data_IF_173947519573
#
_entry.id   IF_173947519573
#
_cell.length_a   1.000
_cell.length_b   1.000
_cell.length_c   1.000
_cell.angle_alpha   90.00
_cell.angle_beta   90.00
_cell.angle_gamma   90.00
#
_symmetry.space_group_name_H-M   'P 1'
#
loop_
_entity.id
_entity.type
_entity.pdbx_description
1 polymer ?
#
# COMPACT_ATOMS: atom_id res chain seq x y z
N UNK A 1 -9.00 -5.90 1.14
CA UNK A 1 -10.20 -5.91 1.23
C UNK A 1 -10.96 -6.48 1.13
N UNK A 2 -10.67 -7.72 0.16
CA UNK A 2 -11.89 -8.73 -0.25
C UNK A 2 -12.28 -9.68 1.12
N UNK A 3 -12.07 -9.62 2.06
CA UNK A 3 -12.48 -9.96 3.35
C UNK A 3 -13.61 -9.09 4.07
N UNK A 4 -13.03 -7.61 3.98
CA UNK A 4 -14.36 -6.64 3.71
C UNK A 4 -15.32 -6.60 3.30
N UNK A 5 -15.27 -7.18 1.94
CA UNK A 5 -16.22 -6.56 0.94
C UNK A 5 -17.39 -7.69 1.34
N UNK A 6 -16.86 -8.74 1.69
CA UNK A 6 -17.54 -9.96 1.73
C UNK A 6 -18.46 -9.55 3.23
N UNK A 7 -18.18 -9.13 4.16
CA UNK A 7 -19.04 -8.85 5.03
C UNK A 7 -19.77 -7.68 5.01
N UNK A 8 -19.44 -6.81 4.52
CA UNK A 8 -20.19 -5.31 4.13
C UNK A 8 -21.40 -6.15 3.10
N UNK A 9 -21.16 -6.71 2.20
CA UNK A 9 -21.98 -7.30 1.68
C UNK A 9 -23.21 -8.61 1.84
N UNK A 10 -22.58 -9.48 2.68
CA UNK A 10 -22.99 -10.90 3.37
C UNK A 10 -23.33 -10.68 4.43
N UNK A 11 -22.20 -10.37 5.25
CA UNK A 11 -22.36 -10.56 6.97
C UNK A 11 -22.48 -9.50 7.38
N UNK A 12 -23.47 -8.17 7.23
CA UNK A 12 -23.13 -7.20 8.12
C UNK A 12 -23.41 -7.25 9.58
N UNK A 13 -23.97 -8.32 10.30
CA UNK A 13 -23.92 -8.62 11.22
C UNK A 13 -22.58 -8.36 11.89
N UNK A 14 -21.20 -9.04 11.24
CA UNK A 14 -19.88 -8.91 11.27
C UNK A 14 -18.86 -7.97 11.54
N UNK A 15 -20.18 -6.43 11.45
CA UNK A 15 -19.49 -5.37 11.03
C UNK A 15 -18.80 -4.55 12.47
N UNK A 16 -19.58 -5.21 13.66
CA UNK A 16 -18.88 -4.40 14.91
C UNK A 16 -17.70 -5.35 15.18
N UNK A 17 -17.81 -6.69 15.16
CA UNK A 17 -16.45 -7.28 15.30
C UNK A 17 -15.06 -7.25 14.49
N UNK A 18 -15.62 -6.20 13.34
CA UNK A 18 -13.94 -6.25 12.77
C UNK A 18 -13.03 -5.19 13.13
N UNK A 19 -11.92 -5.77 13.21
CA UNK A 19 -10.61 -4.83 13.53
C UNK A 19 -11.00 -3.40 13.25
N UNK A 20 -11.10 -2.15 13.82
CA UNK A 20 -10.98 -1.08 13.53
C UNK A 20 -9.54 0.02 12.60
N UNK A 21 -8.52 -0.72 13.03
CA UNK A 21 -7.64 -0.65 12.13
C UNK A 21 -7.80 -0.84 10.35
N UNK A 22 -7.31 0.18 9.62
CA UNK A 22 -7.32 0.01 8.59
C UNK A 22 -5.82 -0.81 8.04
N UNK A 23 -5.78 -1.15 6.66
CA UNK A 23 -4.88 -2.16 6.19
C UNK A 23 -3.38 -1.12 6.11
N UNK A 24 -2.14 -1.99 6.26
CA UNK A 24 -0.75 -1.78 6.60
C UNK A 24 -0.48 -0.70 5.16
N UNK A 25 -0.88 -1.04 4.27
CA UNK A 25 -0.86 0.07 3.06
C UNK A 25 -1.27 1.42 3.31
N UNK A 26 -2.99 1.52 3.79
CA UNK A 26 -3.46 2.37 3.99
C UNK A 26 -3.10 3.03 5.06
N UNK A 27 -2.36 2.68 6.18
CA UNK A 27 -1.72 2.78 7.19
C UNK A 27 -0.71 4.04 6.89
N UNK A 28 0.25 3.40 6.45
CA UNK A 28 0.84 3.72 5.55
C UNK A 28 0.92 5.02 4.64
N UNK A 29 0.32 4.81 3.69
CA UNK A 29 -0.27 6.29 3.01
C UNK A 29 -0.41 7.19 3.67
N UNK A 30 -1.44 7.11 5.07
CA UNK A 30 -1.95 8.07 5.88
C UNK A 30 -0.05 8.41 6.22
N UNK A 31 0.66 7.84 7.32
CA UNK A 31 1.91 8.40 8.12
C UNK A 31 2.67 9.50 6.94
N UNK A 32 2.38 8.74 5.37
CA UNK A 32 3.68 9.60 4.28
C UNK A 32 2.81 10.85 3.92
N UNK A 33 1.67 10.63 3.69
CA UNK A 33 0.68 12.10 3.24
C UNK A 33 0.92 13.22 4.44
N UNK A 34 0.63 12.71 5.44
CA UNK A 34 0.30 13.71 6.29
C UNK A 34 1.73 13.88 7.65
N UNK A 35 2.65 13.05 7.70
CA UNK A 35 3.90 12.69 8.66
C UNK A 35 5.33 13.34 7.91
N UNK A 36 5.00 12.44 6.69
CA UNK A 36 6.54 12.82 6.19
C UNK A 36 6.36 14.08 4.99
N UNK A 37 5.74 14.30 4.87
CA UNK A 37 5.37 15.35 3.78
C UNK A 37 5.50 16.61 4.71
N UNK A 38 5.34 16.75 6.14
CA UNK A 38 5.26 17.88 7.01
C UNK A 38 6.83 18.03 7.38
N UNK A 39 7.11 16.63 7.73
CA UNK A 39 8.96 16.27 7.51
C UNK A 39 9.80 16.85 7.06
N UNK A 40 9.22 16.64 5.43
CA UNK A 40 10.52 16.49 4.24
C UNK A 40 9.96 18.69 4.07
N UNK A 41 8.66 18.99 4.63
CA UNK A 41 8.65 20.53 4.21
C UNK A 41 7.85 20.75 2.53
N UNK A 42 6.86 19.79 2.19
CA UNK A 42 6.46 20.10 1.01
C UNK A 42 4.79 19.72 1.31
N UNK A 43 3.74 19.90 0.27
CA UNK A 43 2.76 19.78 0.98
C UNK A 43 2.30 18.59 0.09
N UNK A 44 1.20 18.16 1.02
CA UNK A 44 0.56 16.19 0.47
C UNK A 44 0.12 15.81 -0.62
N UNK A 45 -0.46 17.19 -1.49
CA UNK A 45 -0.57 17.10 -3.04
C UNK A 45 0.49 17.06 -3.95
N UNK A 46 1.65 17.74 -3.52
CA UNK A 46 3.32 17.41 -3.66
C UNK A 46 3.43 15.81 -4.13
N UNK A 47 3.00 15.15 -3.22
CA UNK A 47 3.59 13.77 -2.85
C UNK A 47 2.67 12.76 -3.57
N UNK A 48 3.17 11.95 -5.16
CA UNK A 48 2.64 10.89 -5.67
C UNK A 48 2.66 9.59 -4.88
N UNK A 49 1.74 9.15 -3.59
CA UNK A 49 2.73 7.94 -3.39
C UNK A 49 1.35 6.33 -3.90
N UNK A 50 2.25 5.37 -4.49
CA UNK A 50 2.02 4.38 -5.02
C UNK A 50 2.15 3.08 -4.27
N UNK A 51 1.38 2.31 -4.17
CA UNK A 51 1.24 0.98 -3.86
C UNK A 51 1.40 0.03 -4.86
N UNK A 52 3.17 -0.78 -4.30
CA UNK A 52 2.98 -1.86 -5.25
C UNK A 52 2.23 -3.46 -4.68
N UNK A 53 1.35 -3.52 -5.16
CA UNK A 53 0.44 -5.35 -4.41
C UNK A 53 0.21 -6.15 -5.40
N UNK A 54 0.55 -7.45 -4.51
CA UNK A 54 -0.14 -9.07 -5.09
C UNK A 54 -1.16 -8.81 -5.38
N UNK A 55 -2.11 -7.77 -5.23
CA UNK A 55 -3.80 -7.75 -5.35
C UNK A 55 -4.41 -6.87 -6.50
N UNK A 56 -5.08 -7.29 -7.00
CA UNK A 56 -6.09 -6.45 -7.93
C UNK A 56 -7.18 -5.39 -6.89
N UNK A 57 -7.45 -6.20 -5.73
CA UNK A 57 -8.30 -5.70 -4.93
C UNK A 57 -8.36 -4.76 -3.98
N UNK A 58 -6.47 -4.37 -4.17
CA UNK A 58 -6.47 -2.78 -3.58
C UNK A 58 -6.72 -1.83 -4.11
N UNK A 59 -6.85 -2.05 -5.25
CA UNK A 59 -7.24 -1.07 -6.17
C UNK A 59 -8.88 -0.27 -6.08
N UNK A 60 -9.79 -1.13 -5.51
CA UNK A 60 -11.05 -1.19 -4.88
C UNK A 60 -10.90 -0.61 -3.54
N UNK A 61 -9.65 -0.65 -2.62
CA UNK A 61 -9.90 -0.52 -1.48
C UNK A 61 -9.19 1.08 -1.59
N UNK A 62 -8.33 1.32 -2.31
CA UNK A 62 -7.96 3.24 -2.25
C UNK A 62 -8.93 4.06 -2.79
N UNK A 63 -10.04 3.83 -2.97
CA UNK A 63 -11.40 4.05 -3.89
C UNK A 63 -12.10 4.35 -2.70
N UNK A 64 -11.81 3.92 -1.55
CA UNK A 64 -13.29 4.34 -0.39
C UNK A 64 -12.98 5.37 0.31
N UNK A 65 -14.35 6.54 -0.20
CA UNK A 65 -14.00 8.05 0.70
C UNK A 65 -13.46 7.88 2.15
N UNK A 66 -13.39 7.06 3.15
CA UNK A 66 -12.86 7.05 4.31
C UNK A 66 -11.51 6.97 4.55
N UNK A 67 -10.75 6.67 2.83
CA UNK A 67 -9.38 6.86 3.00
C UNK A 67 -8.95 8.06 2.62
N UNK A 68 -9.93 8.98 2.35
CA UNK A 68 -9.14 10.37 2.04
C UNK A 68 -8.09 10.72 0.38
N UNK A 69 -8.57 9.54 -0.20
CA UNK A 69 -6.87 9.54 -1.44
C UNK A 69 -5.70 9.40 -0.94
N UNK A 70 -5.56 9.01 0.29
CA UNK A 70 -3.98 9.12 0.94
C UNK A 70 -3.28 8.30 0.04
N UNK A 71 -3.73 7.16 -0.60
CA UNK A 71 -3.06 6.48 -2.43
C UNK A 71 -3.58 7.00 -2.96
N UNK A 72 -2.52 7.31 -4.31
CA UNK A 72 -2.51 8.01 -5.39
C UNK A 72 -3.20 6.89 -6.23
N UNK A 73 -1.74 5.67 -6.64
CA UNK A 73 -2.32 4.48 -7.45
C UNK A 73 -1.84 3.08 -6.53
N UNK A 74 -2.26 2.10 -7.62
CA UNK A 74 -1.83 0.90 -7.18
C UNK A 74 -1.55 0.10 -8.20
N UNK A 75 -0.24 -0.46 -8.24
CA UNK A 75 0.24 -1.39 -9.69
C UNK A 75 0.24 -2.74 -9.06
N UNK A 76 0.21 -3.48 -9.76
CA UNK A 76 0.42 -4.98 -9.43
C UNK A 76 2.18 -5.33 -9.69
N UNK A 77 2.16 -6.73 -9.20
CA UNK A 77 3.12 -7.74 -9.38
C UNK A 77 3.81 -7.51 -10.69
N UNK A 78 2.59 -7.88 -11.50
CA UNK A 78 3.12 -8.40 -12.88
C UNK A 78 3.04 -6.72 -13.98
N UNK A 79 2.23 -5.96 -13.33
CA UNK A 79 3.13 -4.25 -13.96
C UNK A 79 4.15 -3.97 -13.46
N UNK A 80 4.70 -4.26 -12.27
CA UNK A 80 5.66 -3.42 -12.43
C UNK A 80 7.01 -4.16 -13.02
N UNK A 81 6.99 -5.52 -13.06
CA UNK A 81 7.45 -7.00 -13.51
C UNK A 81 7.32 -6.07 -15.70
N UNK A 82 6.61 -5.55 -15.76
CA UNK A 82 6.65 -5.04 -17.22
C UNK A 82 6.79 -3.56 -17.59
N UNK A 83 6.65 -2.95 -16.72
CA UNK A 83 7.55 -1.71 -16.40
C UNK A 83 9.12 -1.77 -16.32
N UNK A 84 9.62 -2.63 -15.42
CA UNK A 84 10.91 -3.12 -15.69
C UNK A 84 11.39 -3.80 -16.37
N UNK A 85 10.71 -4.60 -17.44
CA UNK A 85 11.37 -4.92 -18.74
C UNK A 85 11.04 -3.93 -19.59
N UNK A 86 10.22 -2.97 -20.35
CA UNK A 86 9.85 -2.27 -20.72
C UNK A 86 10.79 -0.81 -20.56
N UNK A 87 11.63 -0.53 -19.62
CA UNK A 87 12.13 0.29 -19.35
C UNK A 87 14.13 -0.21 -19.20
N UNK A 88 13.93 -1.37 -19.96
CA UNK A 88 15.34 -1.95 -20.33
C UNK A 88 16.27 -2.49 -18.95
N UNK A 89 15.74 -2.75 -18.10
CA UNK A 89 16.16 -2.59 -16.81
C UNK A 89 16.70 -3.98 -16.24
N UNK A 90 18.04 -4.62 -16.80
CA UNK A 90 18.57 -6.05 -16.09
C UNK A 90 18.29 -6.32 -14.34
N UNK A 91 17.05 -6.50 -14.33
CA UNK A 91 16.65 -6.74 -12.66
C UNK A 91 17.63 -7.59 -12.13
N UNK A 92 17.92 -8.84 -13.44
CA UNK A 92 18.28 -10.09 -12.32
C UNK A 92 19.92 -9.86 -11.77
N UNK A 93 20.68 -8.98 -12.27
CA UNK A 93 22.27 -8.46 -11.90
C UNK A 93 21.79 -6.82 -11.40
N UNK A 94 21.07 -6.34 -10.52
CA UNK A 94 21.38 -5.04 -9.75
C UNK A 94 21.72 -5.80 -9.27
N UNK A 95 22.37 -4.43 -8.29
CA UNK A 95 23.14 -4.72 -6.99
C UNK A 95 22.25 -4.64 -5.96
N UNK A 96 22.27 -5.17 -4.58
CA UNK A 96 20.74 -5.10 -3.46
C UNK A 96 21.77 -3.02 -2.83
N UNK A 97 20.41 -2.40 -2.74
CA UNK A 97 20.64 -1.50 -2.30
C UNK A 97 19.77 -1.26 -0.64
N UNK A 98 20.24 -0.33 0.09
CA UNK A 98 19.53 -0.30 1.27
C UNK A 98 18.44 0.44 0.71
N UNK A 99 16.96 0.38 1.86
CA UNK A 99 15.63 1.42 1.07
C UNK A 99 15.74 2.60 2.54
N UNK A 100 16.29 3.46 1.55
CA UNK A 100 16.41 5.03 1.93
C UNK A 100 15.61 5.62 3.41
N UNK A 101 13.98 5.17 3.20
CA UNK A 101 13.19 6.04 4.32
C UNK A 101 13.46 5.17 5.42
N UNK A 102 13.23 6.09 6.70
CA UNK A 102 12.64 6.06 8.02
C UNK A 102 11.45 4.45 8.12
N UNK A 103 10.63 4.65 7.21
CA UNK A 103 9.48 4.02 6.79
C UNK A 103 9.90 2.69 6.17
N UNK A 104 10.96 2.09 6.07
CA UNK A 104 11.22 1.00 5.61
C UNK A 104 11.81 -0.16 6.21
N UNK A 105 11.82 0.43 7.44
CA UNK A 105 11.74 -0.26 8.72
C UNK A 105 10.86 -1.57 9.02
N UNK A 106 11.24 -2.82 9.51
CA UNK A 106 10.04 -4.01 9.41
C UNK A 106 10.87 -5.00 10.00
N UNK A 107 9.63 -5.37 11.26
CA UNK A 107 10.32 -6.48 12.14
C UNK A 107 9.29 -7.61 11.40
N UNK A 108 9.57 -9.09 11.97
CA UNK A 108 9.35 -10.79 11.58
C UNK A 108 7.79 -10.28 11.33
N UNK A 109 7.56 -10.00 12.47
CA UNK A 109 5.68 -10.11 12.32
C UNK A 109 5.43 -9.59 10.93
N UNK A 110 5.64 -8.37 10.95
CA UNK A 110 5.51 -7.57 9.11
C UNK A 110 5.84 -8.72 8.37
N UNK A 111 7.25 -8.99 7.88
CA UNK A 111 7.60 -9.57 7.07
C UNK A 111 6.88 -10.66 6.92
N UNK A 112 6.17 -11.52 7.86
CA UNK A 112 5.17 -12.57 7.34
C UNK A 112 3.99 -12.39 7.43
N UNK A 113 3.31 -11.11 7.04
CA UNK A 113 2.17 -10.49 6.65
C UNK A 113 1.15 -11.45 5.96
N UNK A 114 1.68 -11.71 4.71
CA UNK A 114 1.46 -12.51 3.30
C UNK A 114 1.70 -13.70 4.02
N UNK A 115 2.14 -14.71 4.49
CA UNK A 115 2.35 -15.99 4.66
C UNK A 115 0.89 -16.90 5.21
N UNK A 116 -0.10 -16.95 4.37
CA UNK A 116 -1.31 -17.60 4.85
C UNK A 116 -1.80 -17.97 3.67
#
# INVERSE_FOLDING_TARGET
>A
PAWVNYIEKSRPDLIPHLSSCRSPMSMLSSVVKNVFAQKIGVSKEDIYNVGIMPCTAKRDEIKRPQLNNETDAIITSRELAKMIQEAGIDFANLEETELYTIYSQYTGGGALFCAT
#
